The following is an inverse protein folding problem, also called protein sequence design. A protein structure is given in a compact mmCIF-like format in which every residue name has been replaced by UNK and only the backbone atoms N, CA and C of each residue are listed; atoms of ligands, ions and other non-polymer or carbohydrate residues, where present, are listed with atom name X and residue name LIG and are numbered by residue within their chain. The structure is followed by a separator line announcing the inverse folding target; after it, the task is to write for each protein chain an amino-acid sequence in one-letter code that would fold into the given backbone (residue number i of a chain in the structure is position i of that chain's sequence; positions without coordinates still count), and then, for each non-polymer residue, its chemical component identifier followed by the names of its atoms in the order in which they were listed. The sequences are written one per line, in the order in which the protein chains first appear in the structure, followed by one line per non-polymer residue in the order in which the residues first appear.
data_IF_903676708719
#
_entry.id   IF_903676708719
#
_cell.length_a   1.000
_cell.length_b   1.000
_cell.length_c   1.000
_cell.angle_alpha   90.00
_cell.angle_beta   90.00
_cell.angle_gamma   90.00
#
_symmetry.space_group_name_H-M   'P 1'
#
loop_
_entity.id
_entity.type
_entity.pdbx_description
1 polymer ?
#
# COMPACT_ATOMS: atom_id res chain seq x y z
N UNK A 1 -27.85 -37.70 -27.04
CA UNK A 1 -27.77 -38.16 -25.29
C UNK A 1 -26.62 -38.61 -24.51
N UNK A 2 -25.85 -38.04 -24.25
CA UNK A 2 -24.65 -38.50 -22.86
C UNK A 2 -24.62 -38.05 -21.82
N UNK A 3 -24.81 -39.11 -20.80
CA UNK A 3 -24.42 -38.74 -19.38
C UNK A 3 -23.50 -38.26 -19.03
N UNK A 4 -23.49 -37.55 -18.48
CA UNK A 4 -23.35 -37.56 -16.87
C UNK A 4 -22.79 -37.76 -16.19
N UNK A 5 -22.07 -36.58 -15.83
CA UNK A 5 -20.81 -37.09 -14.67
C UNK A 5 -21.13 -35.16 -14.00
N UNK A 6 -21.25 -35.62 -12.36
CA UNK A 6 -20.83 -33.95 -11.58
C UNK A 6 -20.44 -32.98 -12.18
N UNK A 7 -20.61 -31.65 -12.49
CA UNK A 7 -20.41 -30.59 -13.18
C UNK A 7 -19.10 -30.38 -11.68
N UNK A 8 -17.52 -30.07 -12.65
CA UNK A 8 -16.99 -29.99 -11.78
C UNK A 8 -17.00 -28.85 -10.92
N UNK A 9 -16.78 -28.52 -9.10
CA UNK A 9 -16.93 -27.30 -8.87
C UNK A 9 -16.21 -26.10 -9.34
N UNK A 10 -15.66 -26.21 -10.33
CA UNK A 10 -14.90 -24.77 -11.17
C UNK A 10 -15.57 -25.03 -12.80
N UNK A 11 -16.62 -25.49 -12.92
CA UNK A 11 -17.46 -25.37 -14.38
C UNK A 11 -16.82 -26.14 -15.40
N UNK A 12 -16.03 -27.09 -14.85
CA UNK A 12 -15.46 -28.05 -16.21
C UNK A 12 -16.43 -29.00 -16.98
N UNK A 13 -16.35 -29.29 -18.06
CA UNK A 13 -16.91 -29.67 -18.97
C UNK A 13 -16.39 -31.42 -18.96
N UNK A 14 -16.89 -32.67 -18.95
CA UNK A 14 -16.21 -33.67 -19.26
C UNK A 14 -16.92 -34.20 -20.69
N UNK A 15 -15.95 -34.12 -21.22
CA UNK A 15 -15.79 -35.02 -22.98
C UNK A 15 -15.62 -36.61 -23.33
N UNK A 16 -16.57 -37.43 -23.49
CA UNK A 16 -15.97 -38.35 -24.17
C UNK A 16 -14.85 -38.44 -25.11
N UNK A 17 -13.78 -38.70 -24.98
CA UNK A 17 -12.48 -38.63 -26.03
C UNK A 17 -11.09 -37.97 -25.19
N UNK A 18 -10.10 -38.01 -26.52
CA UNK A 18 -8.90 -37.26 -25.34
C UNK A 18 -9.22 -36.00 -25.06
N UNK A 19 -9.23 -36.08 -23.70
CA UNK A 19 -9.21 -34.84 -22.38
C UNK A 19 -8.15 -35.33 -21.43
N UNK A 20 -8.19 -34.11 -20.46
CA UNK A 20 -7.54 -34.08 -19.36
C UNK A 20 -8.00 -35.10 -18.28
N UNK A 21 -7.10 -35.58 -17.52
CA UNK A 21 -7.90 -36.08 -16.26
C UNK A 21 -8.33 -35.31 -15.51
N UNK A 22 -9.47 -35.52 -15.16
CA UNK A 22 -10.48 -34.66 -14.20
C UNK A 22 -9.69 -34.23 -12.97
N UNK A 23 -9.72 -35.42 -11.82
CA UNK A 23 -8.88 -35.39 -10.91
C UNK A 23 -7.96 -34.17 -11.02
N UNK A 24 -6.85 -34.51 -11.71
CA UNK A 24 -6.15 -33.87 -12.20
C UNK A 24 -6.56 -31.75 -12.44
N UNK A 25 -7.23 -31.88 -13.21
CA UNK A 25 -7.75 -30.74 -13.30
C UNK A 25 -8.20 -30.13 -12.28
N UNK A 26 -9.01 -30.97 -10.99
CA UNK A 26 -10.05 -30.39 -10.09
C UNK A 26 -8.95 -29.81 -8.99
N UNK A 27 -7.47 -30.62 -8.53
CA UNK A 27 -6.64 -30.77 -7.81
C UNK A 27 -6.08 -29.32 -8.28
N UNK A 28 -5.64 -29.03 -9.35
CA UNK A 28 -4.79 -27.89 -9.70
C UNK A 28 -5.43 -26.57 -9.96
N UNK A 29 -6.96 -26.66 -10.22
CA UNK A 29 -7.99 -25.47 -10.14
C UNK A 29 -8.18 -25.31 -8.69
N UNK A 30 -8.53 -26.19 -8.02
CA UNK A 30 -7.93 -25.97 -6.50
C UNK A 30 -6.81 -24.84 -5.97
N UNK A 31 -5.66 -25.41 -6.36
CA UNK A 31 -4.72 -25.24 -5.99
C UNK A 31 -4.41 -23.27 -6.33
N UNK A 32 -4.60 -23.39 -7.62
CA UNK A 32 -4.97 -21.64 -7.60
C UNK A 32 -5.41 -21.79 -7.59
N UNK A 33 -7.65 -21.82 -6.93
CA UNK A 33 -8.15 -20.68 -6.54
C UNK A 33 -7.73 -20.05 -4.61
N UNK A 34 -6.50 -21.09 -4.04
CA UNK A 34 -6.44 -20.87 -2.98
C UNK A 34 -5.02 -20.16 -3.03
N UNK A 35 -4.22 -20.18 -4.21
CA UNK A 35 -3.16 -19.16 -4.20
C UNK A 35 -3.98 -17.39 -4.07
N UNK A 36 -4.72 -17.79 -5.04
CA UNK A 36 -5.39 -16.35 -5.69
C UNK A 36 -6.13 -15.58 -4.48
N UNK A 37 -7.00 -16.86 -3.73
CA UNK A 37 -7.64 -16.40 -2.38
C UNK A 37 -6.66 -14.96 -1.35
N UNK A 38 -5.13 -16.42 -1.16
CA UNK A 38 -4.34 -15.76 -0.19
C UNK A 38 -3.84 -14.49 -0.82
N UNK A 39 -3.35 -14.65 -2.51
CA UNK A 39 -3.20 -13.11 -2.80
C UNK A 39 -4.01 -11.97 -2.69
N UNK A 40 -5.38 -12.22 -2.95
CA UNK A 40 -6.47 -11.09 -2.64
C UNK A 40 -6.51 -10.84 -1.35
N UNK A 41 -6.12 -11.45 -0.31
CA UNK A 41 -6.62 -11.60 1.28
C UNK A 41 -5.36 -10.15 1.48
N UNK A 42 -4.38 -10.62 1.08
CA UNK A 42 -2.95 -9.76 1.70
C UNK A 42 -2.94 -8.23 0.81
N UNK A 43 -3.48 -8.41 -0.49
CA UNK A 43 -3.69 -7.39 -1.22
C UNK A 43 -4.41 -6.11 -0.27
N UNK A 44 -5.51 -7.08 -0.05
CA UNK A 44 -6.73 -6.04 0.73
C UNK A 44 -5.93 -6.12 2.21
N UNK A 45 -5.57 -6.41 2.72
CA UNK A 45 -4.89 -6.03 4.54
C UNK A 45 -3.84 -5.22 3.76
N UNK A 46 -2.68 -4.71 2.61
CA UNK A 46 -2.02 -4.13 2.22
C UNK A 46 -2.93 -2.75 2.04
N UNK A 47 -4.32 -2.95 1.38
CA UNK A 47 -4.72 -1.57 0.92
C UNK A 47 -5.26 -0.98 2.10
N UNK A 48 -5.69 -1.61 3.22
CA UNK A 48 -6.31 -1.00 4.17
C UNK A 48 -4.98 -0.77 5.33
N UNK A 49 -3.82 -1.04 4.97
CA UNK A 49 -2.72 -0.24 6.01
C UNK A 49 -2.21 0.57 5.15
N UNK A 50 -2.69 0.66 3.99
CA UNK A 50 -2.17 2.10 2.94
C UNK A 50 -2.98 3.00 3.35
N UNK A 51 -4.44 2.74 3.41
CA UNK A 51 -5.68 4.17 3.67
C UNK A 51 -5.18 4.65 4.96
N UNK A 52 -5.11 3.56 6.33
CA UNK A 52 -4.80 4.28 7.94
C UNK A 52 -3.44 5.02 7.55
N UNK A 53 -2.12 4.67 6.68
CA UNK A 53 -1.00 5.41 6.89
C UNK A 53 -1.22 6.82 5.98
N UNK A 54 -2.02 6.62 5.28
CA UNK A 54 -2.70 7.95 4.27
C UNK A 54 -3.15 8.66 5.31
N UNK A 55 -4.39 8.02 5.90
CA UNK A 55 -5.02 8.98 6.97
C UNK A 55 -4.25 9.43 7.83
N UNK A 56 -3.26 8.69 8.75
CA UNK A 56 -2.48 9.80 10.14
C UNK A 56 -1.41 10.45 9.15
N UNK A 57 -0.83 10.36 8.42
CA UNK A 57 0.07 11.21 7.58
C UNK A 57 -0.80 12.72 7.04
N UNK A 58 -2.00 12.12 6.44
CA UNK A 58 -2.94 13.76 6.17
C UNK A 58 -3.02 14.59 7.49
N UNK A 59 -3.17 13.27 8.80
CA UNK A 59 -3.43 14.20 9.91
C UNK A 59 -2.30 14.74 10.57
N UNK A 60 -1.15 14.43 10.47
CA UNK A 60 0.69 14.71 10.77
C UNK A 60 0.79 16.42 9.70
N UNK A 61 0.79 16.01 9.14
CA UNK A 61 0.39 17.36 7.91
C UNK A 61 -0.69 18.47 7.94
N UNK A 62 -1.67 17.97 8.64
CA UNK A 62 -2.64 19.25 8.69
C UNK A 62 -1.91 19.76 10.69
N UNK A 63 -1.57 18.93 11.57
CA UNK A 63 -1.03 19.11 12.75
C UNK A 63 0.20 19.94 12.68
N UNK A 64 0.81 19.85 11.53
CA UNK A 64 2.68 20.48 11.48
C UNK A 64 2.20 22.04 10.75
N UNK A 65 0.88 21.70 9.45
CA UNK A 65 0.41 22.99 9.18
C UNK A 65 0.02 24.09 10.12
N UNK A 66 -0.36 23.42 11.01
CA UNK A 66 -1.27 24.48 12.79
C UNK A 66 -0.13 24.81 13.55
N UNK A 67 0.41 24.18 13.81
CA UNK A 67 2.30 24.73 14.63
C UNK A 67 2.15 26.02 14.34
N UNK A 68 2.41 27.00 14.96
CA UNK A 68 2.97 28.26 14.51
C UNK A 68 4.10 28.22 14.56
N UNK A 69 4.90 29.20 13.54
CA UNK A 69 6.23 28.78 13.54
C UNK A 69 7.32 29.07 15.05
N UNK A 70 7.59 28.20 15.28
CA UNK A 70 8.15 28.06 16.22
C UNK A 70 9.25 29.13 16.86
N UNK A 71 8.84 30.07 17.62
CA UNK A 71 9.46 31.70 17.45
C UNK A 71 10.97 31.28 18.77
N UNK A 72 10.66 29.97 19.35
CA UNK A 72 11.36 29.79 20.40
C UNK A 72 11.91 31.33 21.20
N UNK A 73 10.87 32.18 21.61
CA UNK A 73 11.00 33.32 22.26
C UNK A 73 11.70 33.44 23.69
N UNK A 74 11.87 32.36 24.01
CA UNK A 74 11.96 31.72 25.52
C UNK A 74 13.26 31.98 25.44
N UNK A 75 13.67 31.70 24.66
CA UNK A 75 15.71 31.05 24.28
C UNK A 75 16.67 32.09 24.54
N UNK A 76 17.17 32.76 25.37
CA UNK A 76 18.36 33.65 25.17
C UNK A 76 18.35 34.45 24.06
N UNK A 77 19.05 35.65 24.16
CA UNK A 77 19.26 35.90 22.82
C UNK A 77 20.58 35.97 21.81
N UNK A 78 21.63 34.93 22.27
CA UNK A 78 22.57 34.22 21.33
C UNK A 78 22.28 33.21 20.98
N UNK A 79 20.99 32.51 21.72
CA UNK A 79 20.24 31.09 20.85
C UNK A 79 19.34 31.78 19.66
N UNK A 80 18.37 33.00 19.96
CA UNK A 80 18.31 33.47 18.67
C UNK A 80 18.70 33.94 17.72
N UNK A 81 20.04 34.51 17.69
CA UNK A 81 21.00 34.89 16.90
C UNK A 81 21.26 33.53 16.10
N UNK A 82 22.06 32.47 17.01
CA UNK A 82 22.39 30.79 16.12
C UNK A 82 20.90 30.45 15.28
N UNK A 83 19.91 30.71 15.93
CA UNK A 83 18.82 30.16 14.89
C UNK A 83 18.49 31.22 13.56
N UNK A 84 18.92 31.98 13.93
CA UNK A 84 18.47 33.53 12.51
C UNK A 84 19.47 32.71 11.51
N UNK A 85 20.44 32.13 11.57
CA UNK A 85 21.68 31.96 10.95
C UNK A 85 21.72 30.33 10.25
N UNK A 86 21.24 29.63 11.62
CA UNK A 86 20.45 28.17 10.59
C UNK A 86 19.52 28.39 9.85
N UNK A 87 18.58 28.97 10.00
CA UNK A 87 17.32 29.46 8.86
C UNK A 87 17.84 29.83 7.79
N UNK A 88 18.17 30.70 7.49
CA UNK A 88 18.87 31.80 6.38
C UNK A 88 19.35 30.51 5.64
N UNK A 89 20.77 29.74 6.19
CA UNK A 89 21.27 28.81 5.74
C UNK A 89 20.73 27.56 5.09
N UNK A 90 19.51 27.21 5.92
CA UNK A 90 18.63 26.13 5.50
C UNK A 90 17.69 26.62 4.58
N UNK A 91 17.23 28.10 4.04
CA UNK A 91 16.76 28.35 3.07
C UNK A 91 17.58 28.77 1.41
N UNK A 92 18.67 28.69 1.65
CA UNK A 92 19.78 28.56 0.67
C UNK A 92 19.89 27.43 0.03
N UNK A 93 19.98 26.47 0.98
CA UNK A 93 19.80 24.93 0.98
C UNK A 93 18.41 24.10 -0.11
N UNK A 94 17.96 24.65 0.47
CA UNK A 94 16.16 24.44 -0.08
C UNK A 94 16.26 25.32 -1.29
N UNK A 95 16.60 26.54 -1.52
CA UNK A 95 16.72 27.17 -2.72
C UNK A 95 17.22 26.06 -3.47
N UNK A 96 18.64 26.23 -3.36
CA UNK A 96 19.62 25.22 -4.69
C UNK A 96 18.85 24.07 -4.65
N UNK A 97 18.48 23.00 -3.88
CA UNK A 97 17.55 21.57 -3.93
C UNK A 97 16.66 21.96 -5.09
N UNK A 98 15.84 22.88 -5.29
CA UNK A 98 14.67 23.16 -6.08
C UNK A 98 15.15 23.53 -7.51
N UNK A 99 16.13 24.09 -7.56
CA UNK A 99 16.43 25.00 -8.70
C UNK A 99 17.47 23.57 -9.75
N UNK A 100 17.57 22.53 -9.03
CA UNK A 100 17.96 21.52 -9.55
C UNK A 100 17.31 20.51 -10.35
#
# INVERSE_FOLDING_TARGET
MAAGGSPSPFGFVVVRGRGYRPEQVEARAAALFRAAEEARAELSRLTAREQELTGLAGQLRETVAGLAPQTYESLGDRARHLLGLVEEEAAAVRHTAAAE
#
